data_IF_621304928412
#
_entry.id   IF_621304928412
#
_cell.length_a   1.000
_cell.length_b   1.000
_cell.length_c   1.000
_cell.angle_alpha   90.00
_cell.angle_beta   90.00
_cell.angle_gamma   90.00
#
_symmetry.space_group_name_H-M   'P 1'
#
loop_
_entity.id
_entity.type
_entity.pdbx_description
1 polymer ?
#
# COMPACT_ATOMS: atom_id res chain seq x y z
N UNK A 1 4.89 -43.27 -1.80
CA UNK A 1 5.10 -42.74 -0.46
C UNK A 1 5.85 -40.81 -1.04
N UNK A 2 5.04 -40.08 -1.29
CA UNK A 2 5.35 -38.64 -0.90
C UNK A 2 4.56 -37.86 -0.58
N UNK A 3 4.11 -37.07 0.39
CA UNK A 3 2.79 -36.70 1.07
C UNK A 3 3.36 -35.53 1.79
N UNK A 4 4.32 -35.57 2.46
CA UNK A 4 5.07 -34.92 3.86
C UNK A 4 5.23 -33.19 3.16
N UNK A 5 5.37 -32.96 1.76
CA UNK A 5 6.26 -31.59 0.96
C UNK A 5 4.68 -30.85 1.21
N UNK A 6 3.45 -31.46 1.11
CA UNK A 6 2.33 -30.24 0.23
C UNK A 6 2.19 -29.51 2.02
N UNK A 7 1.90 -30.25 2.95
CA UNK A 7 1.01 -29.41 4.44
C UNK A 7 2.09 -28.03 4.95
N UNK A 8 3.63 -28.46 5.05
CA UNK A 8 4.39 -27.45 5.21
C UNK A 8 4.40 -26.34 4.71
N UNK A 9 4.38 -26.45 3.19
CA UNK A 9 4.76 -25.57 2.25
C UNK A 9 3.14 -24.68 2.59
N UNK A 10 1.82 -25.59 2.78
CA UNK A 10 0.96 -24.64 3.00
C UNK A 10 0.62 -23.47 4.05
N UNK A 11 1.32 -24.49 5.25
CA UNK A 11 1.23 -24.13 6.62
C UNK A 11 2.57 -22.49 6.48
N UNK A 12 3.47 -22.33 5.84
CA UNK A 12 4.82 -21.29 5.72
C UNK A 12 3.53 -20.37 4.61
N UNK A 13 2.86 -20.75 3.86
CA UNK A 13 2.11 -19.82 2.71
C UNK A 13 1.18 -18.89 3.70
N UNK A 14 0.15 -19.78 5.01
CA UNK A 14 -0.57 -18.81 5.70
C UNK A 14 0.42 -18.26 7.27
N UNK A 15 0.98 -18.46 7.12
CA UNK A 15 2.05 -18.14 7.89
C UNK A 15 2.64 -16.39 7.33
N UNK A 16 3.04 -16.53 6.20
CA UNK A 16 3.19 -15.37 5.24
C UNK A 16 2.26 -14.35 5.22
N UNK A 17 1.16 -14.63 4.76
CA UNK A 17 0.32 -13.87 5.03
C UNK A 17 -0.68 -13.58 6.14
N UNK A 18 0.03 -13.55 7.23
CA UNK A 18 -0.68 -13.17 8.60
C UNK A 18 0.25 -12.40 8.75
N UNK A 19 2.02 -12.73 8.27
CA UNK A 19 2.87 -11.46 8.95
C UNK A 19 2.99 -10.89 7.89
N UNK A 20 2.54 -10.52 6.44
CA UNK A 20 2.30 -9.85 5.48
C UNK A 20 1.22 -8.73 6.09
N UNK A 21 0.22 -8.84 7.22
CA UNK A 21 -0.68 -8.04 7.24
C UNK A 21 -1.23 -7.53 8.61
N UNK A 22 -0.04 -8.58 9.50
CA UNK A 22 0.63 -7.85 10.69
C UNK A 22 1.42 -6.73 10.61
N UNK A 23 2.33 -6.96 9.43
CA UNK A 23 3.34 -5.80 9.08
C UNK A 23 2.55 -4.25 8.42
N UNK A 24 1.57 -4.68 7.30
CA UNK A 24 0.88 -3.24 7.27
C UNK A 24 0.47 -2.79 8.42
N UNK A 25 -0.60 -3.49 9.17
CA UNK A 25 -0.90 -3.35 10.37
C UNK A 25 0.27 -2.28 11.40
N UNK A 26 1.46 -2.97 11.63
CA UNK A 26 2.11 -2.00 12.54
C UNK A 26 2.70 -1.07 11.82
N UNK A 27 2.82 -0.80 10.19
CA UNK A 27 3.41 0.04 9.21
C UNK A 27 2.62 1.58 9.55
N UNK A 28 1.09 1.45 9.26
CA UNK A 28 -0.14 2.49 9.50
C UNK A 28 -0.09 2.87 10.87
N UNK A 29 -0.24 1.91 11.75
CA UNK A 29 -0.44 2.22 13.39
C UNK A 29 0.45 2.39 14.05
N UNK A 30 2.17 2.25 13.68
CA UNK A 30 2.80 2.87 14.71
C UNK A 30 3.88 3.92 14.76
N UNK A 31 3.32 4.77 15.56
CA UNK A 31 4.21 6.41 15.24
C UNK A 31 5.56 6.16 15.71
N UNK A 32 6.79 6.53 15.71
CA UNK A 32 8.15 6.56 16.36
C UNK A 32 8.19 7.87 17.64
N UNK A 33 8.76 7.25 18.12
CA UNK A 33 8.74 7.15 19.88
C UNK A 33 9.80 8.51 20.21
N UNK A 34 10.13 9.37 18.85
CA UNK A 34 11.47 10.13 18.84
C UNK A 34 10.39 11.73 18.91
N UNK A 35 10.52 12.57 20.47
CA UNK A 35 9.73 13.75 20.86
C UNK A 35 8.42 13.67 20.51
N UNK A 36 7.66 12.15 21.25
CA UNK A 36 6.16 12.77 21.21
C UNK A 36 5.87 13.73 22.43
N UNK A 37 6.52 13.94 23.42
CA UNK A 37 5.83 14.61 24.47
C UNK A 37 5.88 15.91 24.22
N UNK A 38 6.84 16.93 22.33
CA UNK A 38 6.28 17.91 22.28
C UNK A 38 5.88 18.32 21.01
N UNK A 39 5.21 17.36 20.04
CA UNK A 39 4.33 17.60 19.40
C UNK A 39 3.37 16.64 18.68
N UNK A 40 3.04 15.89 20.06
CA UNK A 40 1.97 14.78 19.45
C UNK A 40 1.24 14.35 18.18
N UNK A 41 1.93 14.04 17.00
CA UNK A 41 1.35 13.70 15.72
C UNK A 41 0.84 12.30 15.75
N UNK A 42 -0.35 12.15 16.68
CA UNK A 42 -0.78 10.48 16.49
C UNK A 42 -1.43 10.51 15.34
N UNK A 43 -0.87 10.80 13.33
CA UNK A 43 -1.44 10.87 12.51
C UNK A 43 -1.66 9.42 11.69
N UNK A 44 -2.83 8.64 11.65
CA UNK A 44 -2.93 7.75 11.22
C UNK A 44 -2.57 8.13 9.08
N UNK A 45 -2.13 7.31 8.06
CA UNK A 45 -2.17 7.26 7.03
C UNK A 45 -3.48 7.80 6.42
N UNK A 46 -3.71 8.64 5.55
CA UNK A 46 -4.65 9.27 4.68
C UNK A 46 -4.78 8.36 2.80
N UNK A 47 -3.20 7.42 2.84
CA UNK A 47 -3.52 6.94 1.74
C UNK A 47 -2.23 5.61 2.18
N UNK A 48 -3.12 4.47 1.42
CA UNK A 48 -2.01 3.45 1.40
C UNK A 48 -2.75 2.65 0.07
N UNK A 49 -1.46 2.13 -0.31
CA UNK A 49 -1.24 1.62 -2.03
C UNK A 49 -0.64 0.36 -1.78
N UNK A 50 -1.39 -0.71 -2.17
CA UNK A 50 -0.41 -2.54 -2.08
C UNK A 50 -0.39 -2.55 -3.67
N UNK A 51 0.43 -3.44 -3.48
CA UNK A 51 1.22 -3.68 -4.81
C UNK A 51 1.30 -4.92 -4.32
N UNK A 52 0.58 -6.05 -5.34
CA UNK A 52 1.01 -7.22 -5.36
C UNK A 52 1.70 -7.74 -6.60
N UNK A 53 2.85 -8.40 -6.61
CA UNK A 53 3.75 -8.49 -8.25
C UNK A 53 4.25 -10.16 -7.76
N UNK A 54 4.15 -10.68 -8.53
CA UNK A 54 4.68 -12.22 -9.08
C UNK A 54 6.68 -11.16 -9.12
N UNK A 55 6.82 -10.67 -10.11
CA UNK A 55 8.46 -9.87 -10.47
C UNK A 55 9.02 -9.61 -9.14
N UNK A 56 10.07 -9.51 -8.80
CA UNK A 56 11.03 -9.41 -7.45
C UNK A 56 11.40 -8.03 -7.70
N UNK A 57 10.74 -7.12 -8.25
CA UNK A 57 11.12 -5.97 -8.94
C UNK A 57 10.34 -4.59 -7.92
N UNK A 58 11.30 -4.44 -6.61
CA UNK A 58 10.44 -3.58 -6.08
C UNK A 58 10.62 -2.39 -6.67
N UNK A 59 9.48 -1.55 -6.53
CA UNK A 59 9.08 -0.09 -6.81
C UNK A 59 8.74 0.86 -6.26
N UNK A 60 9.98 2.04 -6.17
CA UNK A 60 9.44 3.27 -4.63
C UNK A 60 8.88 4.38 -5.99
N UNK A 61 7.51 5.03 -5.75
CA UNK A 61 6.70 6.05 -6.12
C UNK A 61 7.65 7.46 -5.62
N UNK A 62 8.81 7.53 -4.93
CA UNK A 62 8.94 8.72 -4.36
C UNK A 62 9.11 9.63 -5.34
N UNK A 63 10.06 9.43 -6.13
CA UNK A 63 10.30 10.31 -7.50
C UNK A 63 8.87 11.35 -8.12
N UNK A 64 7.39 10.82 -7.92
CA UNK A 64 6.43 11.75 -7.75
C UNK A 64 6.88 13.31 -7.33
N UNK A 65 7.61 13.07 -5.94
CA UNK A 65 7.98 14.14 -5.04
C UNK A 65 9.14 14.82 -5.29
N UNK A 66 9.64 14.69 -6.30
CA UNK A 66 10.92 15.43 -7.01
C UNK A 66 10.67 16.71 -6.88
N UNK A 67 9.54 16.94 -7.76
CA UNK A 67 9.48 18.43 -7.55
C UNK A 67 7.95 19.00 -6.36
N UNK A 68 8.72 19.13 -5.40
CA UNK A 68 7.45 19.28 -4.20
C UNK A 68 6.35 19.68 -4.60
N UNK A 69 5.25 18.92 -3.93
CA UNK A 69 3.61 18.90 -3.60
C UNK A 69 3.49 20.54 -2.97
N UNK A 70 2.75 21.51 -3.33
CA UNK A 70 2.36 22.64 -2.84
C UNK A 70 0.81 23.16 -2.94
N UNK A 71 -0.04 23.19 -2.16
CA UNK A 71 -1.56 23.89 -1.95
C UNK A 71 -1.00 24.64 -3.43
N UNK A 72 -2.84 24.86 -4.21
CA UNK A 72 -2.82 25.31 -5.07
C UNK A 72 -4.68 25.27 -5.50
N UNK A 73 -4.87 26.41 -5.60
CA UNK A 73 -6.54 26.75 -5.48
C UNK A 73 -7.08 26.54 -4.00
N UNK A 74 -8.18 25.53 -4.98
CA UNK A 74 -9.04 25.37 -3.23
C UNK A 74 -8.25 23.81 -2.64
N UNK A 75 -6.91 23.01 -3.25
CA UNK A 75 -6.59 21.89 -2.94
C UNK A 75 -5.53 22.19 -1.73
N UNK A 76 -5.54 21.26 -0.68
CA UNK A 76 -4.52 21.32 0.16
C UNK A 76 -3.45 20.37 0.13
N UNK A 77 -2.33 20.31 0.91
CA UNK A 77 -1.00 19.65 0.39
C UNK A 77 -1.31 18.19 0.38
N UNK A 78 -2.54 17.45 1.13
CA UNK A 78 -2.56 16.09 0.89
C UNK A 78 -3.30 15.59 -0.57
N UNK A 79 -3.97 16.82 -1.07
CA UNK A 79 -4.81 16.08 -2.02
C UNK A 79 -3.78 16.55 -3.15
N UNK A 80 -2.87 17.89 -3.41
CA UNK A 80 -2.06 18.12 -4.60
C UNK A 80 -0.90 16.81 -4.28
N UNK A 81 -0.77 16.19 -3.32
CA UNK A 81 0.15 15.20 -2.96
C UNK A 81 -0.44 13.82 -3.60
N UNK A 82 -1.57 13.40 -3.40
CA UNK A 82 -2.39 12.10 -3.49
C UNK A 82 -2.14 12.44 -4.79
N UNK A 83 -2.88 13.10 -5.44
CA UNK A 83 -2.57 13.39 -7.47
C UNK A 83 -1.70 13.65 -7.81
N UNK A 84 -0.58 13.51 -7.26
CA UNK A 84 0.93 13.42 -8.13
C UNK A 84 1.29 12.28 -7.95
N UNK A 85 1.22 11.57 -6.55
CA UNK A 85 1.39 10.08 -6.50
C UNK A 85 0.58 9.46 -7.31
N UNK A 86 -0.64 9.67 -7.09
CA UNK A 86 -1.68 8.46 -8.50
C UNK A 86 -0.77 9.01 -10.09
N UNK A 87 -1.06 10.03 -10.60
CA UNK A 87 -0.08 10.11 -11.59
C UNK A 87 1.10 9.53 -11.99
N UNK A 88 2.25 9.51 -10.85
CA UNK A 88 3.11 9.07 -10.88
C UNK A 88 3.03 7.69 -10.99
N UNK A 89 2.30 7.25 -10.36
CA UNK A 89 2.47 5.52 -10.76
C UNK A 89 1.52 5.05 -11.70
N UNK A 90 0.59 5.42 -12.14
CA UNK A 90 -0.03 5.54 -13.49
C UNK A 90 0.86 5.52 -14.62
N UNK A 91 2.22 6.63 -14.64
CA UNK A 91 2.94 6.80 -15.76
C UNK A 91 4.09 5.77 -15.35
N UNK A 92 4.19 5.64 -14.79
CA UNK A 92 5.54 4.60 -14.24
C UNK A 92 5.12 3.08 -14.64
N UNK A 93 4.09 2.86 -14.34
CA UNK A 93 3.29 1.39 -14.46
C UNK A 93 2.78 1.11 -15.97
N UNK A 94 2.20 2.40 -16.83
CA UNK A 94 2.20 1.73 -18.39
C UNK A 94 3.40 2.46 -18.94
N UNK A 95 4.45 3.05 -18.35
CA UNK A 95 5.94 2.64 -19.26
C UNK A 95 6.46 2.08 -19.61
N UNK A 96 6.34 1.39 -18.17
CA UNK A 96 7.47 0.49 -18.22
C UNK A 96 6.48 -1.16 -18.38
N UNK A 97 5.57 -1.16 -18.46
CA UNK A 97 4.39 -2.68 -18.74
C UNK A 97 4.34 -3.08 -17.20
N UNK A 98 4.39 -2.50 -16.18
CA UNK A 98 4.54 -3.31 -15.08
C UNK A 98 3.01 -4.23 -14.71
N UNK A 99 3.31 -4.58 -14.16
CA UNK A 99 1.94 -6.13 -14.00
C UNK A 99 1.76 -6.20 -12.74
N UNK A 100 0.53 -5.48 -11.94
CA UNK A 100 0.59 -7.07 -10.64
C UNK A 100 -0.81 -7.68 -11.30
N UNK A 101 -0.79 -8.63 -9.70
CA UNK A 101 -1.67 -9.64 -9.95
C UNK A 101 -2.99 -8.74 -8.78
N UNK A 102 -2.63 -8.17 -8.05
CA UNK A 102 -3.45 -7.21 -7.70
C UNK A 102 -2.74 -5.96 -7.18
N UNK A 103 -3.69 -4.38 -7.03
CA UNK A 103 -3.72 -3.61 -6.64
C UNK A 103 -4.63 -2.93 -5.58
N UNK A 104 -4.49 -2.85 -4.27
CA UNK A 104 -5.37 -2.21 -2.95
C UNK A 104 -5.10 -1.04 -3.04
N UNK A 105 -6.28 0.15 -3.00
CA UNK A 105 -6.01 1.16 -2.61
C UNK A 105 -6.89 1.26 -1.60
N UNK A 106 -6.42 2.08 -0.51
CA UNK A 106 -7.62 2.66 0.61
C UNK A 106 -6.76 4.50 0.74
N UNK A 107 -8.23 5.39 0.97
CA UNK A 107 -7.94 6.97 1.26
C UNK A 107 -8.98 7.17 1.68
N UNK A 108 -8.65 8.26 2.55
CA UNK A 108 -9.26 8.94 3.31
C UNK A 108 -9.91 9.90 2.61
N UNK A 109 -9.35 10.23 1.00
CA UNK A 109 -9.64 11.41 0.31
C UNK A 109 -10.67 10.73 -1.29
N UNK A 110 -10.95 11.85 -1.60
CA UNK A 110 -11.79 11.29 -3.01
C UNK A 110 -10.56 11.42 -4.61
N UNK A 111 -9.63 10.08 -4.31
CA UNK A 111 -8.72 10.48 -5.32
C UNK A 111 -8.54 8.90 -5.54
N UNK A 112 -8.84 8.30 -7.17
CA UNK A 112 -8.91 7.05 -7.65
C UNK A 112 -7.15 6.70 -8.37
N UNK A 113 -7.39 5.37 -8.73
CA UNK A 113 -6.08 5.21 -9.32
C UNK A 113 -6.75 3.91 -10.05
N UNK A 114 -6.34 4.04 -11.31
CA UNK A 114 -6.25 2.92 -12.36
C UNK A 114 -6.67 1.53 -11.72
N UNK A 115 -7.18 0.61 -12.17
CA UNK A 115 -6.82 -0.88 -11.66
C UNK A 115 -6.35 -1.41 -10.57
N UNK A 116 -7.02 -0.70 -9.62
CA UNK A 116 -7.68 -1.08 -8.10
C UNK A 116 -8.51 -1.68 -7.53
N UNK A 117 -8.43 -2.40 -6.51
CA UNK A 117 -9.58 -2.43 -5.54
C UNK A 117 -9.58 -1.87 -4.80
N UNK A 118 -10.61 -0.48 -4.78
CA UNK A 118 -10.72 0.29 -3.71
C UNK A 118 -11.14 -0.44 -2.27
N UNK A 119 -10.68 -0.47 -1.21
CA UNK A 119 -11.20 -0.28 -0.03
C UNK A 119 -11.34 0.60 1.19
N UNK A 120 -12.76 0.53 1.00
CA UNK A 120 -14.02 1.60 1.91
C UNK A 120 -12.47 1.68 3.43
N UNK A 121 -12.18 0.93 4.00
CA UNK A 121 -11.70 0.67 5.48
C UNK A 121 -10.11 -0.36 5.66
N UNK A 122 -9.77 0.11 6.80
CA UNK A 122 -8.81 -0.83 6.54
C UNK A 122 -9.02 -2.06 7.19
N UNK A 123 -9.86 -2.51 7.48
CA UNK A 123 -10.38 -4.18 7.39
C UNK A 123 -10.33 -4.50 6.57
N UNK A 124 -11.33 -4.14 5.45
CA UNK A 124 -11.05 -4.40 4.36
C UNK A 124 -10.21 -4.56 3.43
N UNK A 125 -8.97 -3.55 3.72
CA UNK A 125 -7.70 -3.49 2.88
C UNK A 125 -7.27 -5.02 3.58
N UNK A 126 -7.50 -5.28 4.59
CA UNK A 126 -6.32 -6.60 5.14
C UNK A 126 -7.27 -7.97 4.71
N UNK A 127 -8.78 -7.48 4.87
CA UNK A 127 -9.32 -9.07 4.35
C UNK A 127 -8.85 -9.19 2.41
N UNK A 128 -8.93 -8.15 1.61
CA UNK A 128 -8.35 -8.53 0.44
C UNK A 128 -6.92 -8.38 0.25
N UNK A 129 -5.97 -8.15 1.24
CA UNK A 129 -4.83 -8.42 1.00
C UNK A 129 -5.03 -10.14 1.26
N UNK A 130 -5.13 -10.55 2.54
CA UNK A 130 -5.24 -11.63 3.23
C UNK A 130 -5.68 -12.76 1.84
N UNK A 131 -6.81 -12.38 1.10
CA UNK A 131 -7.09 -13.46 -0.21
C UNK A 131 -6.21 -13.28 -1.62
N UNK A 132 -5.69 -12.14 -1.77
CA UNK A 132 -4.93 -11.88 -2.77
C UNK A 132 -3.12 -12.80 -2.79
N UNK A 133 -3.11 -12.90 -1.16
CA UNK A 133 -1.96 -13.57 -0.97
C UNK A 133 -2.23 -14.68 -0.54
N UNK A 134 -2.97 -15.41 -0.43
CA UNK A 134 -3.44 -17.21 0.00
C UNK A 134 -3.18 -17.64 -1.67
N UNK A 135 -2.58 -17.18 -2.73
CA UNK A 135 -2.58 -17.72 -3.82
C UNK A 135 -1.67 -18.84 -3.97
#
# INVERSE_FOLDING_TARGET
MKLSGNSNEKELKSQLVDVASAFVKAAAFTTPTGKQNTFAAHQLPDAILIEIRKEKTPISYTNAFIKPARPKGDKDLLEVSLEKFTDYVKDINRKYGLTCDSRLWFTTKEIEIENVTNCENFEELTMNLKENLRV
#
